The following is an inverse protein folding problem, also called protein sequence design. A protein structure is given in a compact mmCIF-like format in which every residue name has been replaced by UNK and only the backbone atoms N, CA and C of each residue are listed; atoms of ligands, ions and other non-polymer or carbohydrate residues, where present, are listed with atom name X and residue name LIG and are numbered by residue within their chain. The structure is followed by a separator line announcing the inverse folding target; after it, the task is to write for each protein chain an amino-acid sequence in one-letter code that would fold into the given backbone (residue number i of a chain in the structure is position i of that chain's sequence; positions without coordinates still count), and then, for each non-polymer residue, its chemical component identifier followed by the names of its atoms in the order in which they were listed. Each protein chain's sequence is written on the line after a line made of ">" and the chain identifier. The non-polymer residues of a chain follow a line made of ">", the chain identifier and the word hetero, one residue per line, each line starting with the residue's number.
data_IF_765511215423
#
_entry.id   IF_765511215423
#
_cell.length_a   1.000
_cell.length_b   1.000
_cell.length_c   1.000
_cell.angle_alpha   90.00
_cell.angle_beta   90.00
_cell.angle_gamma   90.00
#
_symmetry.space_group_name_H-M   'P 1'
#
loop_
_entity.id
_entity.type
_entity.pdbx_description
1 polymer ?
#
# COMPACT_ATOMS: atom_id res chain seq x y z
N UNK A 1 -4.73 6.78 8.33
CA UNK A 1 -5.38 6.20 9.77
C UNK A 1 -4.32 4.98 9.76
N UNK A 2 -3.96 4.95 10.95
CA UNK A 2 -3.08 3.32 11.56
C UNK A 2 -3.83 2.43 11.16
N UNK A 3 -3.45 1.00 10.80
CA UNK A 3 -4.78 -0.25 11.01
C UNK A 3 -3.62 -1.19 11.85
N UNK A 4 -4.70 -1.91 12.67
CA UNK A 4 -3.91 -2.49 13.87
C UNK A 4 -3.60 -3.70 12.39
N UNK A 5 -2.91 -4.90 13.04
CA UNK A 5 -2.31 -6.27 12.54
C UNK A 5 -3.74 -7.09 12.06
N UNK A 6 -4.62 -6.96 12.67
CA UNK A 6 -5.86 -7.52 12.41
C UNK A 6 -6.86 -7.09 10.99
N UNK A 7 -6.56 -5.98 11.08
CA UNK A 7 -7.21 -5.24 10.28
C UNK A 7 -6.17 -4.89 8.82
N UNK A 8 -5.19 -4.45 9.22
CA UNK A 8 -4.06 -4.67 8.10
C UNK A 8 -4.30 -6.13 6.94
N UNK A 9 -4.17 -7.12 7.61
CA UNK A 9 -4.54 -8.35 7.36
C UNK A 9 -5.69 -8.67 6.72
N UNK A 10 -6.95 -8.13 6.90
CA UNK A 10 -7.74 -8.33 6.26
C UNK A 10 -7.85 -7.19 5.16
N UNK A 11 -7.51 -6.36 5.36
CA UNK A 11 -7.62 -4.82 3.96
C UNK A 11 -6.23 -5.88 3.52
N UNK A 12 -5.33 -6.22 3.30
CA UNK A 12 -4.88 -6.91 2.46
C UNK A 12 -5.51 -7.89 1.88
N UNK A 13 -6.72 -8.93 2.25
CA UNK A 13 -7.12 -9.85 1.49
C UNK A 13 -8.29 -9.08 1.09
N UNK A 14 -9.10 -8.13 1.12
CA UNK A 14 -9.90 -7.71 0.66
C UNK A 14 -9.16 -6.95 -1.05
N UNK A 15 -8.33 -6.49 -0.64
CA UNK A 15 -6.89 -5.51 -1.78
C UNK A 15 -7.04 -6.93 -2.83
N UNK A 16 -6.36 -8.31 -2.62
CA UNK A 16 -6.14 -8.99 -2.65
C UNK A 16 -7.21 -9.89 -3.80
N UNK A 17 -8.81 -9.56 -3.02
CA UNK A 17 -9.82 -10.30 -3.52
C UNK A 17 -10.70 -9.41 -4.57
N UNK A 18 -10.09 -7.87 -4.43
CA UNK A 18 -10.90 -7.01 -5.67
C UNK A 18 -12.19 -7.17 -4.85
N UNK A 19 -11.91 -7.19 -3.22
CA UNK A 19 -13.60 -6.81 -2.94
C UNK A 19 -13.73 -5.60 -2.29
N UNK A 20 -12.89 -4.21 -2.67
CA UNK A 20 -12.74 -2.96 -2.08
C UNK A 20 -12.97 -2.41 -3.18
N UNK A 21 -13.54 -0.78 -3.75
CA UNK A 21 -14.18 -0.03 -4.63
C UNK A 21 -12.00 0.59 -4.76
N UNK A 22 -12.33 0.87 -6.36
CA UNK A 22 -10.78 1.77 -6.45
C UNK A 22 -10.20 2.61 -5.75
N UNK A 23 -11.54 3.30 -5.27
CA UNK A 23 -11.41 4.51 -4.37
C UNK A 23 -10.54 3.37 -3.33
N UNK A 24 -11.10 2.91 -2.36
CA UNK A 24 -11.08 2.18 -1.22
C UNK A 24 -9.43 1.74 -1.63
N UNK A 25 -8.78 0.96 -2.29
CA UNK A 25 -7.61 0.35 -2.72
C UNK A 25 -6.65 1.44 -2.69
N UNK A 26 -7.12 2.37 -3.50
CA UNK A 26 -5.69 3.77 -3.64
C UNK A 26 -5.29 4.28 -2.41
N UNK A 27 -7.17 4.61 -1.39
CA UNK A 27 -6.69 4.99 -0.09
C UNK A 27 -5.75 4.44 0.82
N UNK A 28 -5.99 2.85 1.04
CA UNK A 28 -5.28 2.14 1.61
C UNK A 28 -3.62 2.34 1.58
N UNK A 29 -3.43 2.22 0.04
CA UNK A 29 -1.98 2.46 -0.38
C UNK A 29 -1.15 3.89 -0.08
N UNK A 30 -2.28 4.47 -0.06
CA UNK A 30 -1.84 6.02 0.13
C UNK A 30 -1.23 6.33 1.48
N UNK A 31 -2.82 5.68 2.90
CA UNK A 31 -2.12 5.62 3.71
C UNK A 31 -1.36 5.19 4.50
N UNK A 32 -1.02 3.68 4.21
CA UNK A 32 0.36 3.09 4.31
C UNK A 32 1.56 3.23 3.87
N UNK A 33 1.65 3.93 2.85
CA UNK A 33 2.94 5.52 2.27
C UNK A 33 3.18 6.15 3.09
N UNK A 34 2.13 7.11 3.53
CA UNK A 34 2.06 8.16 4.18
C UNK A 34 2.94 7.37 5.70
N UNK A 35 2.17 6.58 6.16
CA UNK A 35 2.90 5.84 7.37
C UNK A 35 4.41 5.65 7.24
N UNK A 36 4.62 4.87 6.32
CA UNK A 36 5.93 4.65 6.58
C UNK A 36 7.14 5.31 6.06
N UNK A 37 6.34 6.57 5.36
CA UNK A 37 7.23 7.85 5.46
C UNK A 37 7.59 8.59 6.87
N UNK A 38 6.06 8.69 7.57
CA UNK A 38 6.20 9.24 8.85
C UNK A 38 7.12 8.28 10.11
N UNK A 39 7.56 7.16 9.48
CA UNK A 39 8.48 6.11 10.30
C UNK A 39 7.30 5.60 11.64
N UNK A 40 6.24 5.28 11.11
CA UNK A 40 4.89 4.83 12.12
C UNK A 40 4.77 3.30 11.73
N UNK A 41 5.29 2.94 10.49
CA UNK A 41 4.93 1.72 9.67
C UNK A 41 6.43 1.77 9.22
N UNK A 42 6.78 -0.34 9.11
CA UNK A 42 8.56 -0.20 8.46
C UNK A 42 8.07 -0.54 6.98
N UNK A 43 8.76 -0.33 5.71
CA UNK A 43 9.09 -0.40 4.84
C UNK A 43 8.79 -1.58 4.14
N UNK A 44 9.17 -2.94 5.22
CA UNK A 44 8.51 -4.30 4.82
C UNK A 44 7.10 -4.32 5.03
N UNK A 45 6.20 -3.72 5.68
CA UNK A 45 4.76 -3.62 5.84
C UNK A 45 4.43 -2.74 4.82
N UNK A 46 4.94 -2.02 3.95
CA UNK A 46 4.37 -1.39 2.77
C UNK A 46 4.87 -2.43 1.68
N UNK A 47 5.54 -2.76 1.48
CA UNK A 47 6.33 -4.22 0.66
C UNK A 47 5.20 -5.08 0.69
N UNK A 48 4.66 -5.35 1.93
CA UNK A 48 3.88 -6.49 1.94
C UNK A 48 2.41 -6.21 1.52
N UNK A 49 1.91 -5.32 1.96
CA UNK A 49 0.71 -5.00 1.49
C UNK A 49 0.86 -4.94 -0.46
N UNK A 50 1.74 -4.14 -1.10
CA UNK A 50 2.52 -3.95 -2.29
C UNK A 50 1.88 -5.12 -2.76
N UNK A 51 2.20 -6.39 -2.57
CA UNK A 51 2.12 -7.62 -2.88
C UNK A 51 0.50 -8.17 -2.96
N UNK A 52 -0.41 -7.68 -2.85
CA UNK A 52 -1.81 -7.72 -2.56
C UNK A 52 -2.49 -7.32 -3.57
N UNK A 53 -1.49 -6.58 -4.29
CA UNK A 53 -2.32 -5.11 -5.57
C UNK A 53 -1.50 -5.78 -6.97
N UNK A 54 -0.91 -7.19 -6.79
CA UNK A 54 -0.06 -7.77 -8.41
C UNK A 54 -1.46 -7.70 -9.27
N UNK A 55 -2.70 -8.15 -8.89
CA UNK A 55 -3.73 -8.53 -9.76
C UNK A 55 -4.50 -7.05 -9.72
N UNK A 56 -4.06 -5.94 -9.87
CA UNK A 56 -5.13 -5.11 -9.68
C UNK A 56 -4.78 -4.79 -10.91
N UNK A 57 -6.53 -4.06 -11.37
CA UNK A 57 -6.45 -3.81 -12.92
C UNK A 57 -7.03 -2.13 -13.38
N UNK A 58 -7.59 -1.56 -11.89
CA UNK A 58 -7.90 -0.34 -12.20
C UNK A 58 -5.98 0.61 -12.45
N UNK A 59 -6.26 1.58 -13.56
CA UNK A 59 -5.45 2.94 -13.65
C UNK A 59 -4.72 3.56 -12.75
N UNK A 60 -5.58 4.10 -11.62
CA UNK A 60 -5.60 5.30 -11.18
C UNK A 60 -5.04 4.38 -10.17
N UNK A 61 -5.08 2.90 -9.56
CA UNK A 61 -4.76 2.16 -8.62
C UNK A 61 -2.88 1.82 -8.74
N UNK A 62 -2.89 1.30 -10.09
CA UNK A 62 -2.03 0.64 -10.50
C UNK A 62 -0.76 1.93 -10.53
N UNK A 63 -1.18 3.37 -11.08
CA UNK A 63 -0.67 4.02 -11.19
C UNK A 63 0.13 4.76 -10.03
N UNK A 64 -1.23 4.76 -9.08
CA UNK A 64 -0.12 5.12 -7.64
C UNK A 64 0.76 3.94 -7.16
N UNK A 65 0.65 2.77 -7.78
CA UNK A 65 1.18 1.71 -6.72
C UNK A 65 2.86 1.81 -7.24
N UNK A 66 2.56 2.31 -8.78
CA UNK A 66 4.33 2.90 -9.60
C UNK A 66 5.30 4.00 -8.67
N UNK A 67 4.18 4.94 -8.68
CA UNK A 67 4.64 6.13 -7.76
C UNK A 67 5.28 5.72 -6.24
N UNK A 68 4.26 4.86 -6.01
CA UNK A 68 4.61 4.80 -4.44
C UNK A 68 6.05 3.49 -4.57
N UNK A 69 6.61 2.73 -5.76
CA UNK A 69 7.15 1.69 -5.42
C UNK A 69 8.53 2.54 -6.00
N UNK A 70 8.34 3.00 -6.94
CA UNK A 70 10.18 4.24 -7.07
C UNK A 70 10.10 5.06 -6.10
N UNK A 71 9.71 5.63 -5.38
CA UNK A 71 9.49 6.65 -4.07
C UNK A 71 10.03 6.32 -3.28
N UNK A 72 9.68 4.67 -2.89
CA UNK A 72 9.99 3.96 -1.75
C UNK A 72 11.74 4.09 -1.82
N UNK A 73 12.12 3.34 -3.16
CA UNK A 73 13.46 2.87 -3.59
C UNK A 73 14.28 4.40 -3.28
N UNK A 74 13.88 5.23 -3.46
CA UNK A 74 14.57 6.96 -3.04
C UNK A 74 14.66 6.76 -1.79
N UNK A 75 13.99 6.44 -1.13
CA UNK A 75 14.03 7.14 0.75
C UNK A 75 14.91 5.59 1.35
N UNK A 76 14.64 4.62 0.49
CA UNK A 76 15.62 3.06 0.70
C UNK A 76 17.17 3.70 0.54
N UNK A 77 17.81 4.58 -0.35
CA UNK A 77 18.97 4.96 -0.78
C UNK A 77 19.56 6.02 -0.20
N UNK A 78 18.51 6.96 0.55
CA UNK A 78 19.13 7.97 0.91
C UNK A 78 19.03 8.10 2.89
N UNK A 79 18.49 7.20 3.26
CA UNK A 79 18.49 6.73 4.82
C UNK A 79 19.18 5.59 5.12
#
# INVERSE_FOLDING_TARGET
>A
VKYDELLAAKLRYAVEKQLLSPSDRFGILDDSYALCVARNESLTSLIYLMGAYREEDGYTVMSNLINVMLSSQYHSLVT
#
